data_IF_040022303867
#
_entry.id   IF_040022303867
#
_cell.length_a   1.000
_cell.length_b   1.000
_cell.length_c   1.000
_cell.angle_alpha   90.00
_cell.angle_beta   90.00
_cell.angle_gamma   90.00
#
_symmetry.space_group_name_H-M   'P 1'
#
loop_
_entity.id
_entity.type
_entity.pdbx_description
1 polymer ?
#
# COMPACT_ATOMS: atom_id res chain seq x y z
N UNK A 1 -48.02 -23.94 -8.24
CA UNK A 1 -48.16 -24.04 -6.48
C UNK A 1 -47.27 -24.57 -5.41
N UNK A 2 -46.01 -23.64 -5.07
CA UNK A 2 -45.61 -23.82 -3.63
C UNK A 2 -44.82 -22.44 -3.44
N UNK A 3 -45.13 -21.24 -2.95
CA UNK A 3 -44.16 -20.47 -2.44
C UNK A 3 -43.18 -20.94 -1.46
N UNK A 4 -42.18 -20.26 -1.67
CA UNK A 4 -41.38 -19.62 0.12
C UNK A 4 -40.03 -19.13 -0.36
N UNK A 5 -39.26 -18.16 0.10
CA UNK A 5 -39.76 -16.92 0.78
C UNK A 5 -38.66 -16.19 0.06
N UNK A 6 -39.05 -14.55 0.65
CA UNK A 6 -38.31 -13.27 0.54
C UNK A 6 -37.38 -13.49 1.92
N UNK A 7 -35.80 -13.62 1.47
CA UNK A 7 -35.18 -12.30 2.24
C UNK A 7 -35.17 -11.63 1.29
N UNK A 8 -35.59 -10.14 1.14
CA UNK A 8 -35.58 -9.05 2.36
C UNK A 8 -34.17 -8.67 2.14
N UNK A 9 -33.51 -8.45 1.17
CA UNK A 9 -32.08 -7.59 1.36
C UNK A 9 -31.95 -6.11 2.13
N UNK A 10 -31.63 -6.29 2.93
CA UNK A 10 -31.56 -5.31 4.01
C UNK A 10 -30.87 -3.44 3.34
N UNK A 11 -32.09 -2.61 2.76
CA UNK A 11 -32.08 -1.78 2.09
C UNK A 11 -30.88 -0.79 2.80
N UNK A 12 -29.88 -1.03 3.54
CA UNK A 12 -29.16 -0.27 4.55
C UNK A 12 -27.66 -0.16 4.67
N UNK A 13 -27.22 -2.28 4.35
CA UNK A 13 -25.37 -2.31 4.69
C UNK A 13 -24.82 -1.71 4.26
N UNK A 14 -24.32 -0.67 4.35
CA UNK A 14 -23.10 -0.02 3.81
C UNK A 14 -21.40 -1.08 4.01
N UNK A 15 -21.25 -1.63 2.81
CA UNK A 15 -20.28 -2.39 3.23
C UNK A 15 -19.07 -1.47 3.05
N UNK A 16 -17.86 -1.74 3.52
CA UNK A 16 -16.26 -0.85 3.52
C UNK A 16 -15.47 -1.77 3.24
N UNK A 17 -14.24 -1.73 2.11
CA UNK A 17 -13.31 -2.35 2.29
C UNK A 17 -11.78 -1.38 2.33
N UNK A 18 -11.42 -2.01 3.67
CA UNK A 18 -10.65 -1.30 4.21
C UNK A 18 -9.50 -1.84 4.48
N UNK A 19 -8.46 -0.89 4.19
CA UNK A 19 -6.94 -2.17 4.26
C UNK A 19 -6.38 -2.22 5.57
N UNK A 20 -5.95 -3.20 6.28
CA UNK A 20 -5.87 -3.20 7.47
C UNK A 20 -3.55 -3.69 7.12
N UNK A 21 -3.12 -3.00 7.56
CA UNK A 21 -1.69 -3.25 7.58
C UNK A 21 -1.47 -4.48 8.71
N UNK A 22 -1.24 -5.93 8.69
CA UNK A 22 -0.50 -6.94 8.56
C UNK A 22 0.72 -6.94 9.76
N UNK A 23 0.24 -6.18 10.64
CA UNK A 23 1.66 -5.53 11.98
C UNK A 23 0.96 -4.64 12.66
N UNK A 24 1.69 -4.44 13.87
CA UNK A 24 1.04 -3.40 14.69
C UNK A 24 1.20 -1.99 14.52
N UNK A 25 0.99 -1.28 15.01
CA UNK A 25 1.52 -0.04 14.36
C UNK A 25 2.94 0.64 14.95
N UNK A 26 2.94 0.25 16.01
CA UNK A 26 4.35 0.42 16.52
C UNK A 26 6.06 -0.18 15.83
N UNK A 27 5.23 -1.55 15.57
CA UNK A 27 6.16 -2.49 14.82
C UNK A 27 6.92 -1.54 13.12
N UNK A 28 5.47 -0.86 12.71
CA UNK A 28 5.71 -0.12 11.55
C UNK A 28 7.12 0.89 11.75
N UNK A 29 7.69 1.08 12.68
CA UNK A 29 9.27 2.20 12.79
C UNK A 29 9.91 1.41 13.06
N UNK A 30 9.97 -0.33 12.62
CA UNK A 30 10.95 -0.82 12.67
C UNK A 30 10.75 -0.94 10.78
N UNK A 31 10.19 -1.13 9.99
CA UNK A 31 9.77 -0.64 8.82
C UNK A 31 10.28 0.39 8.07
N UNK A 32 11.68 1.02 8.37
CA UNK A 32 12.04 2.15 8.47
C UNK A 32 11.57 2.76 6.34
N UNK A 33 11.91 1.73 5.60
CA UNK A 33 11.48 2.57 4.18
C UNK A 33 10.52 2.19 3.83
N UNK A 34 9.18 1.67 4.56
CA UNK A 34 7.83 1.71 4.10
C UNK A 34 7.33 2.65 4.68
N UNK A 35 7.51 3.11 6.09
CA UNK A 35 7.05 4.34 7.23
C UNK A 35 7.99 5.36 5.93
N UNK A 36 8.99 5.50 5.64
CA UNK A 36 9.80 6.62 5.30
C UNK A 36 8.85 6.85 3.74
N UNK A 37 8.29 5.46 2.87
CA UNK A 37 7.95 5.73 1.46
C UNK A 37 6.19 6.90 1.63
N UNK A 38 5.77 5.84 3.11
CA UNK A 38 4.36 6.73 3.62
C UNK A 38 4.42 8.79 4.21
N UNK A 39 5.30 8.61 4.79
CA UNK A 39 5.22 10.17 4.73
C UNK A 39 6.21 10.69 3.42
N UNK A 40 7.14 10.31 2.77
CA UNK A 40 6.89 10.64 1.37
C UNK A 40 6.12 11.14 0.14
N UNK A 41 5.24 10.40 0.05
CA UNK A 41 3.70 10.11 -0.77
C UNK A 41 2.37 11.08 -0.08
N UNK A 42 3.02 11.42 1.21
CA UNK A 42 2.46 12.39 2.04
C UNK A 42 0.56 11.48 2.36
N UNK A 43 0.82 10.14 2.84
CA UNK A 43 -0.15 9.27 3.52
C UNK A 43 0.00 9.48 5.08
N UNK A 44 -1.32 9.78 5.32
CA UNK A 44 -1.70 10.53 6.83
C UNK A 44 -1.41 8.93 7.66
N UNK A 45 -0.11 8.93 8.37
CA UNK A 45 -0.39 8.14 9.52
C UNK A 45 -1.36 7.49 10.31
N UNK A 46 -2.37 8.68 10.56
CA UNK A 46 -3.63 8.02 11.40
C UNK A 46 -4.78 7.70 10.73
N UNK A 47 -4.52 7.97 9.35
CA UNK A 47 -5.54 7.48 8.58
C UNK A 47 -5.41 5.66 8.12
N UNK A 48 -4.11 5.23 8.48
CA UNK A 48 -4.02 3.86 8.15
C UNK A 48 -4.47 3.06 9.96
N UNK A 49 -4.83 1.74 9.23
CA UNK A 49 -5.41 0.86 10.05
C UNK A 49 -4.59 -0.29 10.53
N UNK A 50 -4.07 -1.04 11.61
CA UNK A 50 -3.08 -1.61 11.99
C UNK A 50 -3.66 -3.03 12.72
N UNK A 51 -3.20 -3.84 12.43
CA UNK A 51 -3.58 -5.39 13.12
C UNK A 51 -3.77 -5.19 14.52
N UNK A 52 -3.47 -3.97 15.45
CA UNK A 52 -4.24 -4.10 16.98
C UNK A 52 -4.98 -3.11 17.05
N UNK A 53 -5.11 -2.39 15.76
CA UNK A 53 -6.64 -1.18 16.21
C UNK A 53 -7.79 -1.75 15.24
N UNK A 54 -7.77 -2.88 14.89
CA UNK A 54 -9.00 -3.55 14.23
C UNK A 54 -9.70 -4.60 15.36
N UNK A 55 -10.74 -4.86 16.33
CA UNK A 55 -11.28 -5.82 16.64
C UNK A 55 -11.55 -7.10 16.02
N UNK A 56 -10.96 -7.61 15.33
CA UNK A 56 -11.28 -8.89 14.18
C UNK A 56 -12.05 -9.85 15.29
N UNK A 57 -11.99 -10.26 16.40
CA UNK A 57 -12.63 -11.39 16.78
C UNK A 57 -13.87 -10.69 16.87
N UNK A 58 -14.45 -9.40 18.03
CA UNK A 58 -15.57 -8.81 17.76
C UNK A 58 -16.45 -9.01 16.61
N UNK A 59 -15.56 -8.31 15.41
CA UNK A 59 -16.57 -8.48 13.93
C UNK A 59 -16.79 -9.82 13.46
N UNK A 60 -15.64 -10.76 13.77
CA UNK A 60 -15.83 -12.37 13.21
C UNK A 60 -17.45 -12.86 13.87
N UNK A 61 -16.92 -12.48 15.22
CA UNK A 61 -18.11 -13.19 15.81
C UNK A 61 -19.37 -13.00 15.72
N UNK A 62 -19.59 -11.65 15.15
CA UNK A 62 -21.07 -10.66 15.12
C UNK A 62 -21.02 -11.24 13.47
N UNK A 63 -20.15 -12.03 12.71
CA UNK A 63 -20.08 -12.10 11.65
C UNK A 63 -20.38 -11.04 10.15
N UNK A 64 -19.82 -9.76 11.00
CA UNK A 64 -19.80 -8.40 10.41
C UNK A 64 -18.23 -8.16 9.55
N UNK A 65 -17.53 -9.16 9.44
CA UNK A 65 -16.10 -9.49 8.61
C UNK A 65 -16.13 -10.60 7.65
N UNK A 66 -15.28 -9.98 6.51
CA UNK A 66 -14.65 -10.90 6.07
C UNK A 66 -13.17 -10.84 5.60
N UNK A 67 -12.51 -11.67 5.84
CA UNK A 67 -10.74 -11.25 5.60
C UNK A 67 -10.63 -11.95 4.23
N UNK A 68 -9.84 -10.72 3.34
CA UNK A 68 -9.23 -11.25 1.98
C UNK A 68 -7.75 -10.74 2.60
N UNK A 69 -6.45 -11.57 2.29
CA UNK A 69 -5.43 -11.58 2.61
C UNK A 69 -4.91 -11.43 0.93
N UNK A 70 -3.98 -10.35 0.40
CA UNK A 70 -3.60 -10.01 -0.86
C UNK A 70 -2.01 -10.16 -0.40
N UNK A 71 -2.27 -11.54 -1.57
CA UNK A 71 -0.32 -11.94 -1.63
C UNK A 71 0.28 -12.13 -2.77
N UNK A 72 1.21 -13.02 -2.87
CA UNK A 72 1.54 -13.23 -4.33
C UNK A 72 0.82 -14.60 -4.88
N UNK A 73 -0.16 -14.81 -3.87
CA UNK A 73 -0.85 -15.76 -4.38
C UNK A 73 -2.31 -15.35 -5.43
N UNK A 74 -2.42 -13.84 -5.17
CA UNK A 74 -3.21 -13.37 -5.86
C UNK A 74 -2.99 -12.55 -6.80
N UNK A 75 -1.53 -11.96 -6.66
CA UNK A 75 -0.97 -10.25 -7.14
C UNK A 75 -0.21 -11.32 -8.72
N UNK A 76 -0.12 -12.37 -8.60
CA UNK A 76 0.37 -13.48 -9.39
C UNK A 76 0.96 -12.35 -11.05
N UNK A 77 2.77 -12.85 -10.61
CA UNK A 77 3.03 -11.83 -11.76
C UNK A 77 3.28 -12.84 -13.79
N UNK A 78 3.25 -13.82 -13.50
CA UNK A 78 3.65 -14.89 -14.22
C UNK A 78 4.82 -15.34 -14.95
N UNK A 79 5.27 -14.18 -14.37
CA UNK A 79 6.66 -14.20 -14.72
C UNK A 79 7.20 -12.97 -15.44
N UNK A 80 6.02 -12.03 -15.66
CA UNK A 80 6.09 -11.02 -16.74
C UNK A 80 6.23 -9.58 -16.07
N UNK A 81 6.48 -9.92 -14.68
CA UNK A 81 6.56 -8.70 -13.85
C UNK A 81 7.37 -8.77 -12.97
N UNK A 82 7.92 -7.92 -12.12
CA UNK A 82 8.84 -8.07 -10.85
C UNK A 82 8.41 -7.57 -9.83
N UNK A 83 6.90 -6.84 -10.31
CA UNK A 83 6.70 -6.30 -9.05
C UNK A 83 4.62 -6.22 -8.72
N UNK A 84 4.44 -6.48 -7.86
CA UNK A 84 3.07 -6.53 -7.46
C UNK A 84 2.34 -5.37 -7.95
N UNK A 85 3.08 -4.19 -7.72
CA UNK A 85 2.90 -2.82 -8.04
C UNK A 85 2.32 -2.57 -9.49
N UNK A 86 3.54 -3.28 -10.32
CA UNK A 86 3.01 -3.64 -11.82
C UNK A 86 1.48 -4.61 -12.41
N UNK A 87 1.52 -5.63 -11.75
CA UNK A 87 0.40 -6.02 -11.97
C UNK A 87 -0.86 -5.24 -11.29
N UNK A 88 -0.89 -4.59 -10.13
CA UNK A 88 -2.10 -3.87 -9.87
C UNK A 88 -2.09 -2.61 -11.15
N UNK A 89 -0.90 -1.86 -10.86
CA UNK A 89 -1.12 -0.98 -12.21
C UNK A 89 -1.77 -1.47 -13.61
N UNK A 90 -1.60 -2.87 -14.38
CA UNK A 90 -2.19 -2.89 -15.44
C UNK A 90 -3.44 -3.01 -14.84
N UNK A 91 -3.74 -3.74 -13.72
CA UNK A 91 -5.45 -4.04 -13.84
C UNK A 91 -6.38 -2.79 -13.21
N UNK A 92 -5.93 -1.65 -12.80
CA UNK A 92 -6.58 -0.71 -12.93
C UNK A 92 -6.23 0.07 -14.27
N UNK A 93 -5.42 0.08 -15.09
CA UNK A 93 -5.15 0.54 -16.23
C UNK A 93 -6.68 0.45 -16.83
N UNK A 94 -6.71 -0.99 -17.27
CA UNK A 94 -8.04 -1.68 -17.56
C UNK A 94 -9.18 -1.45 -17.03
N UNK A 95 -9.58 -1.40 -15.46
CA UNK A 95 -10.84 -1.50 -14.73
C UNK A 95 -11.37 0.22 -13.99
N UNK A 96 -10.57 0.61 -14.00
CA UNK A 96 -10.57 1.53 -12.62
C UNK A 96 -9.33 2.81 -12.97
N UNK A 97 -9.12 3.61 -14.08
CA UNK A 97 -8.53 4.46 -15.15
C UNK A 97 -8.43 5.32 -13.93
N UNK A 98 -9.20 6.41 -13.59
CA UNK A 98 -9.47 7.08 -12.36
C UNK A 98 -8.71 7.23 -11.22
N UNK A 99 -8.61 5.54 -10.67
CA UNK A 99 -7.67 5.39 -9.48
C UNK A 99 -6.69 5.85 -9.74
N UNK A 100 -5.69 5.90 -11.02
CA UNK A 100 -4.64 6.45 -11.01
C UNK A 100 -4.21 7.81 -11.88
N UNK A 101 -5.52 8.15 -11.24
CA UNK A 101 -5.27 9.79 -10.96
C UNK A 101 -5.23 10.49 -9.77
N UNK A 102 -5.23 9.28 -8.80
CA UNK A 102 -5.32 9.71 -7.52
C UNK A 102 -3.52 10.11 -7.07
N UNK A 103 -2.80 11.20 -6.93
CA UNK A 103 -1.61 11.43 -6.96
C UNK A 103 -0.84 10.58 -5.70
N UNK A 104 -1.63 10.32 -4.27
CA UNK A 104 -1.19 8.90 -4.00
C UNK A 104 -0.94 7.47 -4.15
N UNK A 105 -2.13 7.41 -4.54
CA UNK A 105 -1.97 5.75 -5.47
C UNK A 105 -0.44 5.45 -6.29
N UNK A 106 -0.76 6.55 -7.14
CA UNK A 106 0.12 6.94 -8.40
C UNK A 106 1.72 6.65 -8.23
N UNK A 107 1.82 7.12 -6.71
CA UNK A 107 3.35 7.82 -6.57
C UNK A 107 3.39 6.05 -5.85
N UNK A 108 2.78 5.67 -4.07
CA UNK A 108 2.46 4.49 -4.25
C UNK A 108 2.88 3.31 -5.28
N UNK A 109 2.05 3.26 -6.48
CA UNK A 109 2.37 2.23 -7.36
C UNK A 109 3.81 2.02 -7.64
N UNK A 110 4.19 3.41 -7.83
CA UNK A 110 5.55 3.90 -8.69
C UNK A 110 6.82 3.44 -8.02
N UNK A 111 6.73 4.01 -6.51
CA UNK A 111 7.87 3.43 -5.55
C UNK A 111 7.55 2.40 -5.61
N UNK A 112 6.87 1.29 -5.07
CA UNK A 112 6.73 -0.12 -5.18
C UNK A 112 7.28 -0.97 -6.74
N UNK A 113 7.08 -0.68 -7.52
CA UNK A 113 7.77 -0.70 -8.80
C UNK A 113 9.46 -0.53 -8.76
N UNK A 114 9.56 0.87 -8.36
CA UNK A 114 11.12 1.31 -8.79
C UNK A 114 11.92 0.42 -7.12
N UNK A 115 11.13 0.54 -6.57
CA UNK A 115 11.80 -0.19 -4.99
C UNK A 115 12.13 -2.11 -5.29
N UNK A 116 11.23 -2.60 -6.50
CA UNK A 116 11.79 -3.94 -6.33
C UNK A 116 12.10 -4.40 -7.62
N UNK A 117 11.91 -3.49 -8.47
CA UNK A 117 12.99 -3.44 -9.77
C UNK A 117 14.54 -2.99 -9.44
N UNK A 118 14.40 -2.06 -8.28
CA UNK A 118 15.87 -1.20 -8.50
C UNK A 118 16.36 -0.01 -9.49
N UNK A 119 15.17 0.35 -9.38
CA UNK A 119 14.85 1.56 -10.79
C UNK A 119 14.93 1.26 -12.21
N UNK A 120 14.58 0.31 -12.20
CA UNK A 120 14.38 -0.56 -13.68
C UNK A 120 15.74 -0.95 -14.31
N UNK A 121 16.38 -1.40 -13.10
CA UNK A 121 17.88 -1.80 -13.43
C UNK A 121 17.60 -3.32 -14.39
N UNK A 122 18.76 -4.27 -14.71
CA UNK A 122 18.97 -5.28 -15.22
C UNK A 122 17.46 -6.33 -14.47
N UNK A 123 17.26 -6.44 -13.52
CA UNK A 123 16.24 -6.90 -13.24
C UNK A 123 14.92 -6.73 -13.85
N UNK A 124 14.53 -5.64 -14.53
CA UNK A 124 12.93 -5.77 -14.67
C UNK A 124 12.57 -6.01 -16.38
N UNK A 125 11.23 -6.25 -15.99
CA UNK A 125 10.66 -6.66 -17.08
C UNK A 125 9.69 -5.69 -18.02
N UNK A 126 9.58 -6.03 -19.35
CA UNK A 126 8.63 -4.89 -20.22
C UNK A 126 7.48 -4.87 -19.23
N UNK A 127 6.53 -5.01 -18.92
CA UNK A 127 5.79 -4.60 -18.03
C UNK A 127 5.93 -3.19 -17.22
N UNK A 128 7.13 -3.78 -15.98
CA UNK A 128 7.53 -2.68 -14.98
C UNK A 128 7.86 -1.90 -16.07
N UNK A 129 8.46 -1.51 -16.93
CA UNK A 129 8.81 -0.63 -17.58
C UNK A 129 7.63 0.59 -17.99
N UNK A 130 6.43 -0.04 -18.78
CA UNK A 130 5.20 -0.11 -19.43
C UNK A 130 4.32 1.20 -18.25
N UNK A 131 4.54 0.09 -17.21
CA UNK A 131 4.06 0.93 -15.76
C UNK A 131 4.64 2.12 -15.22
N UNK A 132 5.97 2.10 -15.32
CA UNK A 132 6.32 3.37 -14.68
C UNK A 132 6.24 4.10 -15.75
N UNK A 133 6.53 4.33 -16.82
CA UNK A 133 5.57 5.20 -17.89
C UNK A 133 4.67 5.48 -17.94
N UNK A 134 3.77 5.18 -17.82
CA UNK A 134 1.80 5.32 -17.83
C UNK A 134 1.89 6.18 -16.08
N UNK A 135 2.14 5.70 -14.77
CA UNK A 135 2.85 6.42 -13.30
C UNK A 135 3.49 7.67 -13.64
N UNK A 136 4.55 7.97 -14.64
CA UNK A 136 5.20 9.03 -14.47
C UNK A 136 4.90 10.22 -15.84
N UNK A 137 3.62 9.68 -16.20
CA UNK A 137 2.66 10.68 -17.08
C UNK A 137 2.47 12.17 -16.22
N UNK A 138 2.81 13.33 -16.67
CA UNK A 138 2.51 14.37 -16.03
C UNK A 138 3.91 14.86 -15.29
N UNK A 139 4.69 14.14 -14.82
CA UNK A 139 5.94 14.34 -13.82
C UNK A 139 7.03 15.15 -14.76
N UNK A 140 8.04 15.95 -14.04
CA UNK A 140 9.21 16.55 -14.78
C UNK A 140 9.94 15.59 -15.22
N UNK A 141 10.95 16.10 -16.45
CA UNK A 141 12.17 14.88 -16.53
C UNK A 141 12.80 14.91 -14.88
N UNK A 142 13.47 13.40 -15.78
CA UNK A 142 14.19 12.88 -14.49
C UNK A 142 13.54 12.34 -13.44
N UNK A 143 12.16 12.87 -13.04
CA UNK A 143 11.30 12.62 -11.55
C UNK A 143 12.13 10.87 -11.23
N UNK A 144 11.71 9.98 -12.49
CA UNK A 144 11.67 8.72 -12.10
C UNK A 144 12.92 8.62 -11.07
N UNK A 145 14.46 8.91 -11.55
CA UNK A 145 15.81 8.75 -10.55
C UNK A 145 15.50 9.74 -9.30
N UNK A 146 15.05 11.38 -9.65
CA UNK A 146 14.73 11.68 -8.02
C UNK A 146 14.15 11.33 -7.32
N UNK A 147 12.56 10.72 -7.61
CA UNK A 147 11.56 9.97 -6.99
C UNK A 147 12.77 8.60 -6.48
N UNK A 148 13.57 7.68 -6.74
CA UNK A 148 14.33 6.88 -6.22
C UNK A 148 15.57 6.88 -5.21
N UNK A 149 16.14 8.06 -5.99
CA UNK A 149 17.04 8.52 -5.04
C UNK A 149 16.27 9.26 -3.35
N UNK A 150 15.19 9.68 -3.32
CA UNK A 150 14.66 9.99 -1.98
C UNK A 150 14.19 9.11 -1.72
N UNK A 151 13.44 7.61 -2.23
CA UNK A 151 12.67 6.11 -1.39
C UNK A 151 13.95 5.58 -0.97
N UNK A 152 15.47 5.41 -1.76
CA UNK A 152 16.68 5.09 -1.33
C UNK A 152 17.12 5.97 -0.36
N UNK A 153 17.26 7.15 -0.25
CA UNK A 153 17.72 8.16 1.26
C UNK A 153 17.47 7.51 2.19
N UNK A 154 18.71 7.10 3.17
CA UNK A 154 18.47 5.91 4.32
C UNK A 154 17.83 7.58 5.07
N UNK A 155 16.91 7.00 5.90
CA UNK A 155 16.06 7.19 7.05
C UNK A 155 16.95 7.42 7.97
N UNK A 156 17.90 7.53 8.38
CA UNK A 156 18.85 8.02 9.40
C UNK A 156 18.58 9.41 9.49
N UNK A 157 18.55 10.29 9.13
CA UNK A 157 18.73 11.87 9.10
C UNK A 157 17.52 12.13 10.48
N UNK A 158 17.98 12.24 11.19
CA UNK A 158 17.37 12.67 12.46
C UNK A 158 15.85 13.02 12.48
N UNK A 159 15.85 14.29 11.66
CA UNK A 159 14.44 14.85 11.15
C UNK A 159 13.37 14.04 10.36
N UNK A 160 13.85 12.99 9.76
CA UNK A 160 12.81 11.77 8.79
C UNK A 160 12.72 11.08 10.76
N UNK A 161 13.66 10.13 11.47
CA UNK A 161 13.28 9.40 12.39
C UNK A 161 12.47 10.72 13.17
N UNK A 162 12.29 11.57 13.16
CA UNK A 162 12.02 12.73 14.18
C UNK A 162 10.29 12.26 13.85
N UNK A 163 9.62 12.65 12.92
CA UNK A 163 8.17 12.54 11.65
C UNK A 163 7.71 11.02 12.16
N UNK A 164 8.67 9.96 11.80
CA UNK A 164 8.13 8.94 11.84
C UNK A 164 7.92 8.33 13.51
N UNK A 165 8.77 8.77 14.19
CA UNK A 165 8.33 8.41 15.56
C UNK A 165 7.33 9.42 16.21
N UNK A 166 6.79 10.70 15.72
CA UNK A 166 5.44 11.09 15.84
C UNK A 166 4.35 10.60 15.62
N UNK A 167 4.45 9.78 14.24
CA UNK A 167 3.40 8.93 13.74
C UNK A 167 3.20 7.69 13.95
N UNK A 168 3.93 7.00 14.43
CA UNK A 168 4.33 5.38 14.72
C UNK A 168 4.79 5.17 16.22
N UNK A 169 4.53 6.06 17.28
CA UNK A 169 5.02 6.07 18.33
C UNK A 169 6.76 5.97 18.90
N UNK A 170 7.06 5.84 20.05
CA UNK A 170 8.28 5.23 20.48
C UNK A 170 8.62 3.95 20.60
N UNK A 171 10.14 3.89 19.87
CA UNK A 171 10.37 2.26 20.31
C UNK A 171 10.68 1.62 21.40
N UNK A 172 10.22 0.84 22.10
CA UNK A 172 10.51 0.53 23.48
C UNK A 172 11.89 -0.09 23.61
N UNK A 173 13.00 0.29 22.57
CA UNK A 173 14.29 0.00 23.07
C UNK A 173 15.33 0.75 23.46
N UNK A 174 14.43 3.02 23.67
CA UNK A 174 14.94 3.70 24.59
C UNK A 174 14.88 3.49 25.79
N UNK A 175 13.92 2.73 26.26
CA UNK A 175 13.47 2.72 27.61
C UNK A 175 14.57 1.50 28.32
N UNK A 176 15.82 1.11 28.08
CA UNK A 176 16.30 0.03 29.57
C UNK A 176 17.76 0.92 29.90
N UNK A 177 17.72 1.54 31.28
CA UNK A 177 18.94 1.88 31.82
C UNK A 177 19.94 2.67 31.64
#
# INVERSE_FOLDING_TARGET
MRANEQEGGDANTIQAVVPVMNMTRQKMLKQRQAAWLFHLVGLDAESMLFSDEVDLETLLLAKQLSILIVGEDMLKTNGEAVSGCTVLTDNYCEDAYDLLQTPILKKLLLAGVLLDTQNLSKVSMTRDVEAVQLLSVGSTPNYRNTFFDQLTQDAKDDSSLKALRQSYGNSPIESKW
#
